data_IF_948082418002
#
_entry.id   IF_948082418002
#
_cell.length_a   1.000
_cell.length_b   1.000
_cell.length_c   1.000
_cell.angle_alpha   90.00
_cell.angle_beta   90.00
_cell.angle_gamma   90.00
#
_symmetry.space_group_name_H-M   'P 1'
#
loop_
_entity.id
_entity.type
_entity.pdbx_description
1 polymer ?
#
# COMPACT_ATOMS: atom_id res chain seq x y z
N UNK A 1 2.18 -1.18 -11.11
CA UNK A 1 3.84 -1.46 -10.66
C UNK A 1 3.29 -2.99 -10.84
N UNK A 2 4.46 -3.77 -10.47
CA UNK A 2 4.47 -5.35 -9.96
C UNK A 2 4.95 -4.94 -8.72
N UNK A 3 5.35 -5.84 -7.48
CA UNK A 3 6.23 -5.72 -6.23
C UNK A 3 7.60 -6.12 -6.85
N UNK A 4 7.98 -6.67 -7.98
CA UNK A 4 9.04 -6.58 -8.23
C UNK A 4 9.72 -5.56 -8.58
N UNK A 5 9.17 -4.03 -9.42
CA UNK A 5 9.31 -3.05 -9.79
C UNK A 5 9.83 -2.18 -8.42
N UNK A 6 9.08 -2.86 -7.40
CA UNK A 6 9.77 -1.66 -5.79
C UNK A 6 10.84 -2.64 -5.55
N UNK A 7 11.01 -4.13 -5.23
CA UNK A 7 12.02 -4.55 -5.36
C UNK A 7 13.56 -3.84 -6.01
N UNK A 8 13.32 -3.47 -6.59
CA UNK A 8 14.61 -3.46 -8.33
C UNK A 8 14.56 -2.16 -7.65
N UNK A 9 13.56 -1.10 -7.38
CA UNK A 9 13.35 0.11 -6.54
C UNK A 9 14.36 0.55 -5.49
N UNK A 10 13.88 -0.21 -4.60
CA UNK A 10 14.52 -0.28 -3.48
C UNK A 10 15.88 -0.79 -3.29
N UNK A 11 16.27 -1.25 -4.02
CA UNK A 11 18.11 -1.87 -4.27
C UNK A 11 18.83 -0.77 -4.95
N UNK A 12 18.57 0.10 -5.41
CA UNK A 12 18.76 1.53 -5.89
C UNK A 12 18.59 2.84 -4.97
N UNK A 13 17.08 2.66 -4.26
CA UNK A 13 16.84 3.67 -3.31
C UNK A 13 17.04 3.45 -2.11
N UNK A 14 18.12 4.17 -1.54
CA UNK A 14 18.43 4.55 0.10
C UNK A 14 17.17 5.70 0.98
N UNK A 15 16.22 6.07 0.17
CA UNK A 15 15.35 7.17 0.94
C UNK A 15 14.25 6.35 1.41
N UNK A 16 13.49 7.32 1.90
CA UNK A 16 12.05 6.48 1.78
C UNK A 16 11.27 6.24 0.80
N UNK A 17 11.03 5.36 0.91
CA UNK A 17 9.95 4.25 -0.40
C UNK A 17 8.29 4.46 0.44
N UNK A 18 7.37 5.12 -0.34
CA UNK A 18 6.36 4.76 -0.26
C UNK A 18 5.60 4.36 -0.87
N UNK A 19 4.82 3.30 -1.61
CA UNK A 19 4.03 2.95 -2.76
C UNK A 19 2.59 3.63 -3.22
N UNK A 20 2.17 4.24 -3.59
CA UNK A 20 0.78 4.54 -3.45
C UNK A 20 0.01 3.19 -4.55
N UNK A 21 -1.40 3.50 -4.02
CA UNK A 21 -2.30 2.15 -4.73
C UNK A 21 -2.57 1.02 -4.23
N UNK A 22 -2.23 0.38 -3.38
CA UNK A 22 -2.59 -0.31 -2.48
C UNK A 22 -4.51 -0.61 -2.44
N UNK A 23 -4.29 -1.88 -3.03
CA UNK A 23 -6.05 -2.05 -2.92
C UNK A 23 -6.22 -3.51 -2.40
N UNK A 24 -4.74 -4.47 -2.61
CA UNK A 24 -5.80 -5.66 -1.84
C UNK A 24 -4.09 -6.17 -0.72
N UNK A 25 -4.77 -6.43 0.50
CA UNK A 25 -4.06 -7.14 1.55
C UNK A 25 -2.71 -8.49 1.25
N UNK A 26 -3.02 -8.76 0.10
CA UNK A 26 -1.36 -9.43 -0.66
C UNK A 26 -0.46 -8.81 -0.65
N UNK A 27 -0.83 -7.75 -1.46
CA UNK A 27 0.10 -6.68 -2.18
C UNK A 27 1.16 -5.96 -0.92
N UNK A 28 0.08 -5.85 0.31
CA UNK A 28 -0.13 -5.02 1.15
C UNK A 28 1.27 -6.18 1.90
N UNK A 29 1.52 -7.39 2.31
CA UNK A 29 2.28 -8.44 3.22
C UNK A 29 3.50 -8.13 1.98
N UNK A 30 3.69 -8.32 1.15
CA UNK A 30 4.65 -8.73 0.24
C UNK A 30 5.38 -7.62 0.30
N UNK A 31 4.50 -5.97 0.13
CA UNK A 31 5.39 -4.71 0.42
C UNK A 31 6.56 -5.04 1.58
N UNK A 32 5.73 -5.16 2.81
CA UNK A 32 6.49 -5.19 3.73
C UNK A 32 7.71 -5.67 3.97
N UNK A 33 7.77 -7.05 3.08
CA UNK A 33 9.04 -7.57 3.09
C UNK A 33 9.77 -7.11 2.15
N UNK A 34 9.64 -6.22 1.50
CA UNK A 34 10.35 -5.84 0.60
C UNK A 34 11.50 -4.41 1.54
N UNK A 35 10.62 -4.12 2.26
CA UNK A 35 11.01 -3.04 3.54
C UNK A 35 10.93 -1.42 3.17
N UNK A 36 9.30 -1.33 2.25
CA UNK A 36 8.60 0.08 2.41
C UNK A 36 8.58 0.02 3.37
N UNK A 37 8.56 2.29 3.65
CA UNK A 37 8.49 3.23 4.79
C UNK A 37 7.18 3.39 5.20
N UNK A 38 6.27 2.96 4.44
CA UNK A 38 4.86 3.33 4.33
C UNK A 38 4.10 2.91 3.09
N UNK A 39 3.06 2.63 3.36
CA UNK A 39 1.98 2.39 2.03
C UNK A 39 0.55 3.48 2.19
N UNK A 40 0.33 4.25 1.08
CA UNK A 40 -0.82 4.86 0.54
C UNK A 40 -1.53 4.13 0.01
N UNK A 41 -3.21 3.94 0.54
CA UNK A 41 -4.06 3.63 0.35
C UNK A 41 -4.75 4.80 -0.59
N UNK A 42 -5.13 4.18 -1.98
CA UNK A 42 -5.58 5.77 -2.78
C UNK A 42 -6.38 5.16 -4.00
N UNK A 43 -7.72 5.22 -4.14
CA UNK A 43 -8.77 4.98 -5.61
C UNK A 43 -7.79 5.93 -6.78
N UNK A 44 -6.83 6.72 -6.84
CA UNK A 44 -7.00 8.19 -7.63
C UNK A 44 -8.09 9.03 -7.80
N UNK A 45 -9.10 9.28 -6.58
CA UNK A 45 -10.04 10.39 -6.57
C UNK A 45 -11.42 9.52 -7.88
N UNK A 46 -11.45 8.14 -7.50
CA UNK A 46 -12.54 7.41 -8.64
C UNK A 46 -12.12 7.66 -9.87
N UNK A 47 -11.31 8.20 -10.39
CA UNK A 47 -10.97 8.49 -11.97
C UNK A 47 -10.60 7.12 -12.96
N UNK A 48 -9.82 6.31 -12.04
CA UNK A 48 -9.38 5.40 -12.86
C UNK A 48 -10.12 3.95 -13.07
N UNK A 49 -10.87 3.66 -11.86
CA UNK A 49 -11.58 2.48 -11.10
C UNK A 49 -13.06 2.64 -10.64
N UNK A 50 -14.03 3.22 -11.34
CA UNK A 50 -15.43 3.32 -10.83
C UNK A 50 -15.85 2.64 -10.30
N UNK A 51 -15.32 1.32 -9.63
CA UNK A 51 -15.28 0.15 -9.34
C UNK A 51 -15.08 -0.29 -7.81
N UNK A 52 -14.26 0.65 -7.93
CA UNK A 52 -13.26 0.06 -6.36
C UNK A 52 -14.14 0.35 -5.75
N UNK A 53 -13.55 -0.46 -4.68
CA UNK A 53 -14.47 0.28 -3.06
C UNK A 53 -13.37 1.51 -2.71
N UNK A 54 -14.22 2.41 -1.69
CA UNK A 54 -13.68 3.47 -1.90
C UNK A 54 -12.44 3.42 -0.32
N UNK A 55 -11.60 4.69 -0.50
CA UNK A 55 -10.14 4.32 0.26
C UNK A 55 -10.33 3.97 1.56
N UNK A 56 -11.49 5.01 2.05
CA UNK A 56 -11.80 5.06 3.44
C UNK A 56 -12.39 3.63 3.92
N UNK A 57 -12.96 2.85 3.06
CA UNK A 57 -13.79 1.48 3.63
C UNK A 57 -12.67 0.14 2.99
N UNK A 58 -11.59 0.43 2.33
CA UNK A 58 -10.41 -0.28 2.65
C UNK A 58 -9.57 -0.10 3.35
N UNK A 59 -8.98 0.96 4.02
CA UNK A 59 -8.03 1.63 4.56
C UNK A 59 -8.17 0.32 6.14
N UNK A 60 -9.39 0.24 6.96
CA UNK A 60 -9.49 -0.30 7.95
C UNK A 60 -8.98 -1.70 7.91
N UNK A 61 -9.20 -2.68 6.80
CA UNK A 61 -8.88 -4.38 6.51
C UNK A 61 -7.92 -3.97 6.02
N UNK A 62 -7.16 -3.16 5.49
CA UNK A 62 -5.56 -3.17 5.19
C UNK A 62 -4.20 -3.09 5.93
N UNK A 63 -5.03 -2.61 7.36
CA UNK A 63 -4.20 -2.02 8.39
C UNK A 63 -3.90 -3.23 9.52
N UNK A 64 -5.13 -3.75 9.55
CA UNK A 64 -5.66 -4.87 10.13
C UNK A 64 -4.65 -6.08 9.76
N UNK A 65 -4.47 -6.66 8.31
CA UNK A 65 -4.04 -7.65 8.10
C UNK A 65 -2.59 -7.22 7.65
N UNK A 66 -2.05 -5.62 7.47
CA UNK A 66 -0.80 -5.38 7.47
C UNK A 66 -0.04 -5.18 8.60
N UNK A 67 -0.87 -5.45 9.80
CA UNK A 67 -0.40 -5.72 11.34
C UNK A 67 0.04 -4.03 11.49
N UNK A 68 -0.68 -3.19 10.89
CA UNK A 68 -0.48 -1.47 11.47
C UNK A 68 -1.77 -1.15 12.20
N UNK A 69 -1.13 -0.85 13.46
CA UNK A 69 -2.42 -0.07 15.16
C UNK A 69 -2.48 1.31 14.27
N UNK A 70 -3.97 0.65 13.63
CA UNK A 70 -4.63 2.12 13.66
C UNK A 70 -5.45 2.75 15.37
N UNK A 71 -5.41 2.32 16.43
CA UNK A 71 -5.42 2.66 16.82
C UNK A 71 -5.07 3.92 18.35
N UNK A 72 -4.55 4.84 17.50
CA UNK A 72 -3.85 6.33 17.35
C UNK A 72 -4.79 7.17 17.56
N UNK A 73 -5.69 6.98 18.47
CA UNK A 73 -6.71 7.91 19.43
C UNK A 73 -6.25 7.86 20.81
#
# INVERSE_FOLDING_TARGET
>A
MACRDIENLRIVWEGALAPKRLLCAEDAAQLRLIGVDGMVVSTHGGHTFNSAPAAVDTLPSLADDAGYDNDRR
#
